data_IF_556245417149
#
_entry.id   IF_556245417149
#
_cell.length_a   1.000
_cell.length_b   1.000
_cell.length_c   1.000
_cell.angle_alpha   90.00
_cell.angle_beta   90.00
_cell.angle_gamma   90.00
#
_symmetry.space_group_name_H-M   'P 1'
#
loop_
_entity.id
_entity.type
_entity.pdbx_description
1 polymer ?
#
# COMPACT_ATOMS: atom_id res chain seq x y z
N UNK A 1 -9.26 -19.58 30.47
CA UNK A 1 -9.65 -19.66 28.90
C UNK A 1 -11.17 -19.48 28.87
N UNK A 2 -11.99 -18.39 28.54
CA UNK A 2 -13.18 -18.19 28.83
C UNK A 2 -13.37 -18.42 27.37
N UNK A 3 -15.08 -18.96 27.89
CA UNK A 3 -16.18 -19.61 26.69
C UNK A 3 -16.37 -18.22 25.49
N UNK A 4 -15.96 -16.80 25.81
CA UNK A 4 -15.78 -15.76 25.29
C UNK A 4 -14.58 -15.99 24.02
N UNK A 5 -13.29 -16.49 23.91
CA UNK A 5 -12.50 -16.90 22.88
C UNK A 5 -13.29 -17.60 21.69
N UNK A 6 -13.98 -18.30 21.81
CA UNK A 6 -14.40 -19.85 21.37
C UNK A 6 -15.35 -19.12 20.77
N UNK A 7 -16.14 -18.08 20.92
CA UNK A 7 -17.17 -17.28 20.01
C UNK A 7 -16.68 -16.30 19.21
N UNK A 8 -15.71 -15.54 19.79
CA UNK A 8 -14.71 -14.66 19.15
C UNK A 8 -14.35 -15.22 18.24
N UNK A 9 -13.66 -16.58 17.79
CA UNK A 9 -13.05 -17.18 17.25
C UNK A 9 -13.73 -17.68 15.95
N UNK A 10 -14.79 -18.19 16.50
CA UNK A 10 -16.09 -18.57 15.61
C UNK A 10 -16.86 -17.39 14.61
N UNK A 11 -16.95 -16.00 15.54
CA UNK A 11 -17.49 -14.80 14.21
C UNK A 11 -16.47 -14.95 13.54
N UNK A 12 -15.17 -14.39 13.84
CA UNK A 12 -14.00 -13.87 13.30
C UNK A 12 -13.94 -15.20 11.80
N UNK A 13 -13.92 -16.42 12.04
CA UNK A 13 -13.82 -17.53 11.13
C UNK A 13 -15.15 -16.87 9.71
N UNK A 14 -15.84 -17.23 10.26
CA UNK A 14 -17.63 -16.56 9.48
C UNK A 14 -17.23 -15.59 8.88
N UNK A 15 -16.78 -14.31 9.25
CA UNK A 15 -16.87 -13.24 8.81
C UNK A 15 -15.41 -13.39 7.52
N UNK A 16 -13.93 -13.60 8.11
CA UNK A 16 -13.55 -13.91 6.99
C UNK A 16 -13.16 -15.47 6.23
N UNK A 17 -14.09 -16.20 6.29
CA UNK A 17 -14.19 -16.85 5.16
C UNK A 17 -15.17 -17.06 4.37
N UNK A 18 -16.40 -16.16 3.98
CA UNK A 18 -17.18 -15.93 3.45
C UNK A 18 -16.86 -14.92 2.86
N UNK A 19 -16.14 -13.40 2.51
CA UNK A 19 -15.98 -12.74 1.53
C UNK A 19 -14.47 -13.34 0.74
N UNK A 20 -13.65 -14.15 1.08
CA UNK A 20 -12.69 -15.22 0.46
C UNK A 20 -13.17 -16.48 -0.41
N UNK A 21 -14.53 -17.08 0.19
CA UNK A 21 -14.94 -18.05 -0.49
C UNK A 21 -16.13 -17.85 -1.36
N UNK A 22 -16.59 -16.62 -1.50
CA UNK A 22 -17.66 -16.22 -2.36
C UNK A 22 -17.00 -15.95 -4.02
N UNK A 23 -15.65 -15.06 -3.79
CA UNK A 23 -15.06 -14.86 -5.13
C UNK A 23 -14.84 -16.20 -5.70
N UNK A 24 -13.75 -17.01 -4.67
CA UNK A 24 -13.09 -18.16 -5.19
C UNK A 24 -14.62 -19.09 -5.67
N UNK A 25 -15.19 -19.41 -5.45
CA UNK A 25 -16.66 -20.39 -6.06
C UNK A 25 -17.61 -19.87 -7.05
N UNK A 26 -17.42 -18.90 -7.26
CA UNK A 26 -18.54 -17.78 -8.34
C UNK A 26 -17.21 -18.06 -9.40
N UNK A 27 -16.27 -17.98 -9.08
CA UNK A 27 -15.55 -18.18 -10.54
C UNK A 27 -14.50 -19.24 -10.32
N UNK A 28 -14.73 -20.09 -9.74
CA UNK A 28 -14.16 -21.92 -10.09
C UNK A 28 -15.35 -21.99 -11.54
N UNK A 29 -14.51 -22.30 -12.40
CA UNK A 29 -15.10 -22.71 -13.74
C UNK A 29 -15.76 -22.15 -14.66
N UNK A 30 -15.72 -20.28 -14.44
CA UNK A 30 -16.01 -19.74 -15.23
C UNK A 30 -14.74 -19.16 -15.42
N UNK A 31 -14.06 -19.11 -17.31
CA UNK A 31 -13.19 -18.35 -18.06
C UNK A 31 -13.89 -16.50 -17.70
N UNK A 32 -12.92 -15.92 -16.43
CA UNK A 32 -13.35 -14.19 -17.27
C UNK A 32 -13.10 -14.01 -18.29
N UNK A 33 -13.72 -13.03 -18.40
CA UNK A 33 -13.46 -12.54 -19.97
C UNK A 33 -12.40 -11.39 -19.63
N UNK A 34 -11.29 -11.88 -20.81
CA UNK A 34 -9.97 -11.25 -20.89
C UNK A 34 -9.55 -9.27 -20.46
N UNK A 35 -10.80 -8.71 -20.40
CA UNK A 35 -10.91 -7.43 -19.38
C UNK A 35 -11.27 -7.46 -18.35
N UNK A 36 -11.83 -8.21 -17.71
CA UNK A 36 -12.04 -8.52 -16.22
C UNK A 36 -10.95 -8.89 -15.40
N UNK A 37 -10.30 -10.21 -16.37
CA UNK A 37 -9.10 -10.86 -15.88
C UNK A 37 -7.90 -9.67 -15.86
N UNK A 38 -7.47 -9.41 -16.78
CA UNK A 38 -6.45 -8.01 -17.43
C UNK A 38 -6.67 -6.98 -16.03
N UNK A 39 -7.98 -6.62 -15.65
CA UNK A 39 -8.40 -5.52 -14.31
C UNK A 39 -7.91 -6.22 -13.42
N UNK A 40 -8.01 -7.24 -12.72
CA UNK A 40 -7.70 -7.82 -11.34
C UNK A 40 -6.29 -8.13 -11.10
N UNK A 41 -5.61 -8.52 -12.34
CA UNK A 41 -4.21 -8.40 -12.15
C UNK A 41 -3.44 -7.10 -11.74
N UNK A 42 -4.17 -6.27 -12.22
CA UNK A 42 -3.87 -4.62 -12.60
C UNK A 42 -4.44 -4.23 -10.91
N UNK A 43 -5.33 -4.47 -10.19
CA UNK A 43 -5.58 -4.74 -8.86
C UNK A 43 -4.34 -4.09 -7.63
N UNK A 44 -3.40 -5.30 -7.55
CA UNK A 44 -2.57 -5.01 -6.76
C UNK A 44 -1.46 -3.74 -6.98
N UNK A 45 -0.88 -3.59 -8.01
CA UNK A 45 -0.44 -1.96 -8.29
C UNK A 45 -1.08 -1.12 -8.28
N UNK A 46 -2.51 -1.15 -8.60
CA UNK A 46 -3.14 0.41 -8.46
C UNK A 46 -3.85 0.45 -6.68
N UNK A 47 -4.09 -0.56 -5.68
CA UNK A 47 -3.35 -0.55 -4.58
C UNK A 47 -2.38 0.43 -3.75
N UNK A 48 -1.39 -0.13 -4.19
CA UNK A 48 -0.24 0.18 -3.74
C UNK A 48 0.20 1.73 -3.73
N UNK A 49 0.06 1.65 -5.85
CA UNK A 49 -0.38 3.22 -5.68
C UNK A 49 -1.41 4.04 -4.99
N UNK A 50 -2.64 4.12 -4.57
CA UNK A 50 -3.33 4.54 -3.89
C UNK A 50 -3.16 4.33 -2.53
N UNK A 51 -2.76 3.58 -2.03
CA UNK A 51 -1.73 3.73 -0.98
C UNK A 51 -0.26 4.67 -0.64
N UNK A 52 0.54 4.28 -1.09
CA UNK A 52 2.14 5.03 -1.35
C UNK A 52 1.53 6.40 -1.33
N UNK A 53 1.19 6.84 -2.32
CA UNK A 53 0.94 8.28 -3.08
C UNK A 53 0.22 9.05 -1.93
N UNK A 54 -0.73 8.99 -1.12
CA UNK A 54 -1.24 9.91 0.14
C UNK A 54 0.01 9.33 1.07
N UNK A 55 0.22 8.42 1.51
CA UNK A 55 1.24 8.43 2.09
C UNK A 55 2.40 8.67 2.47
N UNK A 56 2.99 9.41 1.19
CA UNK A 56 4.33 10.08 0.74
C UNK A 56 3.77 11.43 1.41
N UNK A 57 2.59 12.05 0.48
CA UNK A 57 2.24 13.51 0.55
C UNK A 57 2.06 14.01 2.16
N UNK A 58 1.32 12.99 2.77
CA UNK A 58 0.59 13.30 4.15
C UNK A 58 1.49 13.01 5.04
N UNK A 59 2.54 12.74 5.14
CA UNK A 59 3.46 11.86 5.84
C UNK A 59 3.77 12.93 7.64
N UNK A 60 3.85 14.71 6.83
CA UNK A 60 3.72 15.49 8.06
C UNK A 60 2.17 16.51 8.07
N UNK A 61 1.08 16.33 9.06
CA UNK A 61 0.48 17.48 8.81
C UNK A 61 0.31 18.67 8.58
N UNK A 62 -0.01 19.51 7.85
CA UNK A 62 0.51 20.96 7.33
C UNK A 62 0.94 21.34 6.66
N UNK A 63 1.85 20.35 6.78
CA UNK A 63 2.73 20.92 5.82
C UNK A 63 3.34 20.05 3.92
N UNK A 64 2.31 19.77 3.33
CA UNK A 64 2.41 19.45 2.18
C UNK A 64 3.53 19.32 1.17
N UNK A 65 4.39 20.03 1.57
CA UNK A 65 5.44 20.75 1.03
C UNK A 65 6.92 19.43 1.12
N UNK A 66 6.52 19.32 2.78
CA UNK A 66 7.76 18.25 2.90
C UNK A 66 7.35 17.05 2.76
N UNK A 67 6.30 16.60 2.24
CA UNK A 67 6.29 15.32 1.51
C UNK A 67 6.94 15.41 0.11
N UNK A 68 6.30 16.28 -1.06
CA UNK A 68 6.86 16.65 -2.13
C UNK A 68 7.86 16.89 -2.38
N UNK A 69 8.63 17.63 -1.32
CA UNK A 69 10.31 17.59 -1.37
C UNK A 69 10.54 15.74 -1.25
N UNK A 70 10.16 14.95 -0.34
CA UNK A 70 10.81 13.68 0.10
C UNK A 70 9.71 12.69 -1.22
N UNK A 71 8.99 13.26 -2.18
CA UNK A 71 8.61 12.34 -3.00
C UNK A 71 9.60 12.77 -4.57
N UNK A 72 9.98 14.19 -4.35
CA UNK A 72 10.87 14.49 -5.58
C UNK A 72 11.99 13.53 -5.42
N UNK A 73 12.95 13.63 -4.21
CA UNK A 73 14.06 13.23 -4.06
C UNK A 73 14.52 11.83 -4.24
N UNK A 74 13.25 11.23 -3.81
CA UNK A 74 12.82 9.68 -3.55
C UNK A 74 12.66 9.48 -5.20
N UNK A 75 12.22 9.96 -6.30
CA UNK A 75 11.78 9.99 -7.97
C UNK A 75 13.08 10.04 -8.60
N UNK A 76 13.64 10.88 -8.18
CA UNK A 76 15.36 11.82 -8.93
C UNK A 76 16.48 10.87 -8.54
N UNK A 77 16.29 9.98 -7.07
CA UNK A 77 17.46 9.18 -6.65
C UNK A 77 16.94 7.58 -7.33
N UNK A 78 15.73 6.98 -7.93
CA UNK A 78 15.26 5.93 -8.18
C UNK A 78 15.78 5.90 -9.86
N UNK A 79 15.20 7.37 -9.96
CA UNK A 79 15.64 7.21 -12.04
C UNK A 79 17.11 7.54 -12.31
N UNK A 80 18.08 7.89 -11.45
CA UNK A 80 19.12 7.13 -11.63
C UNK A 80 20.06 6.31 -11.81
N UNK A 81 19.15 4.98 -11.45
CA UNK A 81 19.46 3.53 -11.17
C UNK A 81 19.88 3.25 -9.48
N UNK A 82 19.93 4.17 -8.89
CA UNK A 82 19.98 4.21 -7.42
C UNK A 82 19.04 2.53 -6.70
N UNK A 83 19.55 1.63 -5.80
CA UNK A 83 18.86 0.80 -5.11
C UNK A 83 17.64 1.58 -4.45
N UNK A 84 17.17 0.50 -3.56
CA UNK A 84 16.67 0.81 -2.62
C UNK A 84 16.92 1.45 -1.15
N UNK A 85 18.44 1.44 -0.96
CA UNK A 85 18.77 2.04 0.54
C UNK A 85 19.70 3.05 0.03
N UNK A 86 20.32 3.55 -1.34
CA UNK A 86 20.56 4.74 -1.42
C UNK A 86 19.06 5.89 -1.86
N UNK A 87 17.92 5.60 -2.37
CA UNK A 87 17.06 6.00 -2.33
C UNK A 87 16.25 6.64 -1.31
N UNK A 88 16.23 5.49 0.30
CA UNK A 88 15.72 5.87 1.38
C UNK A 88 16.71 6.57 1.93
N UNK A 89 18.13 6.63 2.13
CA UNK A 89 18.87 7.46 2.88
C UNK A 89 19.01 8.49 2.32
N UNK A 90 19.18 8.54 1.45
CA UNK A 90 18.67 10.08 0.41
C UNK A 90 17.64 10.86 0.70
N UNK A 91 16.72 9.62 1.05
CA UNK A 91 15.44 11.24 0.89
C UNK A 91 15.41 11.47 2.54
N UNK A 92 15.59 10.51 3.30
CA UNK A 92 15.85 10.79 5.19
C UNK A 92 17.13 11.86 4.88
N UNK A 93 18.24 11.93 4.44
CA UNK A 93 19.09 12.78 4.42
C UNK A 93 18.16 14.30 4.35
N UNK A 94 18.10 14.34 3.07
CA UNK A 94 17.23 15.85 2.22
C UNK A 94 16.33 15.99 3.41
N UNK A 95 15.15 15.51 3.61
CA UNK A 95 14.49 15.82 4.80
C UNK A 95 14.68 16.24 6.24
N UNK A 96 15.99 15.88 6.60
CA UNK A 96 16.52 15.94 7.76
C UNK A 96 16.87 17.59 8.13
N UNK A 97 17.72 17.10 6.36
CA UNK A 97 18.13 18.93 6.77
C UNK A 97 16.92 19.84 6.33
N UNK A 98 16.20 19.58 5.49
CA UNK A 98 14.56 20.47 5.25
C UNK A 98 14.21 20.74 6.69
N UNK A 99 13.97 19.87 7.54
CA UNK A 99 13.38 19.44 9.06
C UNK A 99 13.93 20.57 9.89
N UNK A 100 15.42 20.81 9.75
CA UNK A 100 15.88 21.80 10.77
C UNK A 100 16.25 22.92 10.60
N UNK A 101 16.09 23.43 9.07
CA UNK A 101 15.11 24.99 8.89
C UNK A 101 13.91 25.40 8.81
N UNK A 102 13.21 24.33 9.21
CA UNK A 102 11.55 24.87 9.00
C UNK A 102 11.29 24.13 11.34
#
# INVERSE_FOLDING_TARGET
MGPTYWWMLFGMALVTYIPRMVPLTFLDGKELPPIVAGVLRNIPYAVLGALIFPAVLFVQEGNILFGVIGAGVAFLIALLGGGVMPVVLGTIGVLAVYSLFM
#
